data_IF_679761310351
#
_entry.id   IF_679761310351
#
_cell.length_a   1.000
_cell.length_b   1.000
_cell.length_c   1.000
_cell.angle_alpha   90.00
_cell.angle_beta   90.00
_cell.angle_gamma   90.00
#
_symmetry.space_group_name_H-M   'P 1'
#
loop_
_entity.id
_entity.type
_entity.pdbx_description
1 polymer ?
#
# COMPACT_ATOMS: atom_id res chain seq x y z
N UNK A 1 11.67 -2.55 -0.88
CA UNK A 1 12.08 -1.58 -2.23
C UNK A 1 11.18 -0.47 -1.83
N UNK A 2 9.71 -0.49 -2.18
CA UNK A 2 8.76 0.29 -2.38
C UNK A 2 9.00 1.17 -0.66
N UNK A 3 9.45 1.07 0.15
CA UNK A 3 8.76 1.93 1.16
C UNK A 3 10.16 3.00 1.51
N UNK A 4 11.29 2.45 0.74
CA UNK A 4 12.47 3.44 0.87
C UNK A 4 12.08 4.69 -0.23
N UNK A 5 11.67 4.35 -1.59
CA UNK A 5 10.84 5.10 -2.14
C UNK A 5 9.89 5.95 -1.86
N UNK A 6 9.25 5.86 -0.68
CA UNK A 6 7.84 6.57 -0.24
C UNK A 6 8.32 7.41 0.69
N UNK A 7 9.34 7.17 1.48
CA UNK A 7 9.65 7.85 2.53
C UNK A 7 10.70 8.80 2.10
N UNK A 8 11.26 9.14 0.93
CA UNK A 8 12.28 9.45 0.10
C UNK A 8 11.16 10.84 -0.64
N UNK A 9 9.92 10.15 -0.96
CA UNK A 9 9.03 11.04 -2.03
C UNK A 9 8.42 11.95 -0.58
N UNK A 10 7.88 11.23 0.27
CA UNK A 10 7.30 12.05 1.36
C UNK A 10 8.21 13.28 1.89
N UNK A 11 9.65 12.56 2.53
CA UNK A 11 10.61 13.88 3.09
C UNK A 11 10.78 15.02 2.01
N UNK A 12 10.78 15.00 0.72
CA UNK A 12 10.81 15.83 -0.36
C UNK A 12 9.38 16.94 -0.56
N UNK A 13 7.94 16.17 -0.23
CA UNK A 13 7.14 16.56 0.04
C UNK A 13 6.75 17.72 1.22
N UNK A 14 7.68 17.13 2.12
CA UNK A 14 7.54 18.10 3.61
C UNK A 14 8.27 19.21 3.07
N UNK A 15 9.49 18.78 2.54
CA UNK A 15 10.81 20.03 2.48
C UNK A 15 10.39 21.07 1.17
N UNK A 16 9.45 20.55 0.69
CA UNK A 16 8.63 21.60 -0.59
C UNK A 16 7.53 22.32 -0.01
N UNK A 17 6.27 21.33 1.25
CA UNK A 17 5.58 22.30 1.73
C UNK A 17 6.16 23.53 2.89
N UNK A 18 7.58 23.15 3.21
CA UNK A 18 8.04 24.15 4.87
C UNK A 18 8.09 25.89 3.22
N UNK A 19 8.96 25.23 2.11
CA UNK A 19 9.51 26.23 1.77
C UNK A 19 8.22 27.03 1.24
N UNK A 20 7.35 26.47 0.39
CA UNK A 20 6.24 27.29 -0.52
C UNK A 20 5.12 27.10 -0.27
N UNK A 21 4.17 27.07 0.74
CA UNK A 21 3.21 26.55 1.58
C UNK A 21 2.10 26.38 0.50
N UNK A 22 2.48 25.56 -0.66
CA UNK A 22 1.53 25.53 -1.49
C UNK A 22 0.51 23.99 -1.65
N UNK A 23 -0.50 23.53 -1.92
CA UNK A 23 -1.57 22.55 -2.03
C UNK A 23 -0.32 21.72 -2.56
N UNK A 24 0.40 21.65 -3.54
CA UNK A 24 0.93 20.36 -4.02
C UNK A 24 1.48 19.68 -3.33
N UNK A 25 2.47 19.90 -2.64
CA UNK A 25 3.06 18.76 -1.76
C UNK A 25 2.21 18.05 -0.47
N UNK A 26 0.94 18.72 -0.03
CA UNK A 26 -0.33 18.71 0.50
C UNK A 26 -0.71 17.26 -0.53
N UNK A 27 -0.80 17.50 -1.79
CA UNK A 27 -1.62 16.59 -2.81
C UNK A 27 -0.35 15.29 -2.22
N UNK A 28 0.74 15.51 -3.22
CA UNK A 28 1.88 14.73 -2.88
C UNK A 28 2.00 13.65 -1.86
N UNK A 29 1.91 14.37 -0.77
CA UNK A 29 1.80 13.38 0.83
C UNK A 29 0.47 12.44 0.59
N UNK A 30 -0.73 13.13 -0.04
CA UNK A 30 -1.99 12.14 -0.16
C UNK A 30 -2.10 11.27 -0.89
N UNK A 31 -0.93 11.42 -1.89
CA UNK A 31 -1.10 10.28 -2.82
C UNK A 31 -0.48 9.20 -2.85
N UNK A 32 1.20 9.77 -1.96
CA UNK A 32 2.15 9.15 -1.37
C UNK A 32 1.47 7.76 -0.29
N UNK A 33 0.34 8.33 0.58
CA UNK A 33 0.04 7.80 1.99
C UNK A 33 -1.23 6.64 1.27
N UNK A 34 -1.61 7.19 0.10
CA UNK A 34 -2.79 6.39 -0.56
C UNK A 34 -2.15 4.96 -1.54
N UNK A 35 -1.25 5.06 -2.06
CA UNK A 35 0.18 4.04 -2.86
C UNK A 35 0.96 3.60 -1.29
N UNK A 36 1.08 3.69 -0.53
CA UNK A 36 1.48 2.81 0.88
C UNK A 36 0.22 1.92 1.10
N UNK A 37 -0.86 2.56 1.64
CA UNK A 37 -2.13 2.13 2.35
C UNK A 37 -2.75 0.65 0.93
N UNK A 38 -2.42 0.75 -0.09
CA UNK A 38 -2.84 -0.38 -1.49
C UNK A 38 -1.66 -1.37 -1.70
N UNK A 39 -0.32 -0.69 -0.71
CA UNK A 39 0.43 -1.83 -1.19
C UNK A 39 0.89 -2.52 0.03
N UNK A 40 0.23 -1.98 1.19
CA UNK A 40 -0.02 -2.91 2.33
C UNK A 40 -0.72 -3.76 2.35
N UNK A 41 -1.94 -2.77 2.06
CA UNK A 41 -3.41 -4.04 1.97
C UNK A 41 -2.95 -5.22 1.08
N UNK A 42 -2.50 -5.07 -0.11
CA UNK A 42 -2.00 -6.08 -1.30
C UNK A 42 -1.14 -7.07 -0.72
N UNK A 43 0.02 -6.70 0.48
CA UNK A 43 0.43 -7.67 1.09
C UNK A 43 -0.06 -8.14 1.84
N UNK A 44 -1.13 -7.84 2.94
CA UNK A 44 -1.90 -8.35 3.78
C UNK A 44 -2.50 -9.67 2.80
N UNK A 45 -3.11 -9.45 2.21
CA UNK A 45 -4.03 -10.01 1.34
C UNK A 45 -2.83 -11.36 0.63
N UNK A 46 -1.68 -11.18 0.30
CA UNK A 46 -0.72 -12.05 -0.45
C UNK A 46 -0.14 -13.20 1.44
N UNK A 47 -0.30 -12.50 1.96
CA UNK A 47 -0.17 -13.08 3.43
C UNK A 47 -0.91 -13.46 3.99
N UNK A 48 -2.11 -13.52 3.99
CA UNK A 48 -3.36 -14.07 4.25
C UNK A 48 -2.88 -15.68 3.66
N UNK A 49 -3.63 -16.90 4.61
CA UNK A 49 -3.49 -18.18 4.06
C UNK A 49 -4.27 -18.01 3.11
N UNK A 50 -4.43 -18.79 1.91
CA UNK A 50 -5.22 -19.15 0.70
C UNK A 50 -6.66 -19.18 2.25
N UNK A 51 -7.76 -18.60 1.31
CA UNK A 51 -9.04 -18.84 1.97
C UNK A 51 -9.03 -19.69 1.19
N UNK A 52 -9.19 -21.72 1.83
CA UNK A 52 -9.72 -22.41 1.53
C UNK A 52 -11.07 -22.28 1.05
N UNK A 53 -11.27 -22.13 -0.33
CA UNK A 53 -12.55 -21.67 -0.96
C UNK A 53 -13.19 -23.45 -0.62
N UNK A 54 -13.71 -23.64 0.11
CA UNK A 54 -14.20 -25.06 0.19
C UNK A 54 -15.03 -25.60 -0.62
N UNK A 55 -13.85 -25.75 -1.99
CA UNK A 55 -14.47 -26.01 -2.92
C UNK A 55 -14.19 -27.51 -3.52
N UNK A 56 -13.09 -28.15 -3.19
CA UNK A 56 -13.00 -29.58 -3.77
C UNK A 56 -11.86 -30.55 -2.69
N UNK A 57 -12.74 -31.02 -1.91
CA UNK A 57 -12.18 -32.45 -1.17
C UNK A 57 -13.63 -32.84 -0.81
N UNK A 58 -14.72 -32.83 -1.05
CA UNK A 58 -15.81 -34.38 -1.28
C UNK A 58 -15.27 -35.15 -1.76
N UNK A 59 -14.28 -35.97 -1.16
CA UNK A 59 -13.80 -37.39 -1.67
C UNK A 59 -15.40 -38.25 -1.60
N UNK A 60 -15.35 -38.67 -2.98
CA UNK A 60 -16.46 -39.66 -3.05
C UNK A 60 -15.65 -41.32 -2.93
N UNK A 61 -16.56 -41.48 -1.39
CA UNK A 61 -15.43 -42.71 -1.45
C UNK A 61 -16.06 -43.81 -2.28
N UNK A 62 -15.55 -44.17 -2.91
CA UNK A 62 -16.27 -45.72 -3.53
C UNK A 62 -16.17 -46.80 -2.22
#
# INVERSE_FOLDING_TARGET
MIRTLLLIGAAIAAYALTQNHTLLPLISMLILLSLWVVSEIGSFYRALPPADLDEHEYHHDF
#
